data_IF_851264555590
#
_entry.id   IF_851264555590
#
_cell.length_a   1.000
_cell.length_b   1.000
_cell.length_c   1.000
_cell.angle_alpha   90.00
_cell.angle_beta   90.00
_cell.angle_gamma   90.00
#
_symmetry.space_group_name_H-M   'P 1'
#
loop_
_entity.id
_entity.type
_entity.pdbx_description
1 polymer ?
#
# COMPACT_ATOMS: atom_id res chain seq x y z
N UNK A 1 -23.09 -26.02 -27.20
CA UNK A 1 -22.38 -26.03 -28.44
C UNK A 1 -23.55 -24.90 -29.47
N UNK A 2 -24.73 -25.31 -29.06
CA UNK A 2 -26.05 -25.17 -30.10
C UNK A 2 -25.60 -23.06 -30.18
N UNK A 3 -25.90 -22.52 -29.09
CA UNK A 3 -26.05 -20.94 -28.74
C UNK A 3 -24.88 -20.06 -29.36
N UNK A 4 -23.88 -20.86 -29.69
CA UNK A 4 -22.89 -20.19 -30.15
C UNK A 4 -22.48 -20.02 -31.44
N UNK A 5 -22.96 -21.68 -32.19
CA UNK A 5 -23.59 -21.22 -33.83
C UNK A 5 -24.79 -20.70 -34.10
N UNK A 6 -25.98 -20.48 -33.06
CA UNK A 6 -26.87 -19.47 -33.59
C UNK A 6 -26.52 -17.90 -33.64
N UNK A 7 -25.52 -17.79 -32.45
CA UNK A 7 -24.92 -16.03 -32.77
C UNK A 7 -24.13 -15.94 -33.57
N UNK A 8 -23.44 -16.74 -34.08
CA UNK A 8 -22.51 -16.47 -35.22
C UNK A 8 -22.77 -16.64 -36.64
N UNK A 9 -24.23 -17.26 -36.71
CA UNK A 9 -25.02 -17.05 -37.80
C UNK A 9 -25.69 -15.94 -38.17
N UNK A 10 -26.43 -15.29 -36.80
CA UNK A 10 -27.08 -13.97 -36.72
C UNK A 10 -25.96 -12.47 -36.98
N UNK A 11 -24.76 -12.99 -36.51
CA UNK A 11 -23.49 -11.94 -36.70
C UNK A 11 -23.55 -11.91 -38.34
N UNK A 12 -23.34 -13.39 -39.27
CA UNK A 12 -23.11 -13.40 -40.87
C UNK A 12 -24.29 -12.83 -41.43
N UNK A 13 -25.61 -12.87 -41.16
CA UNK A 13 -26.96 -12.29 -41.79
C UNK A 13 -26.89 -11.07 -41.10
N UNK A 14 -26.36 -9.79 -40.06
CA UNK A 14 -26.33 -9.07 -39.86
C UNK A 14 -25.02 -8.19 -40.61
N UNK A 15 -24.38 -8.76 -40.92
CA UNK A 15 -23.07 -8.31 -41.73
C UNK A 15 -23.39 -8.31 -43.61
N UNK A 16 -24.28 -9.01 -43.95
CA UNK A 16 -24.42 -9.51 -45.05
C UNK A 16 -26.03 -8.36 -45.51
N UNK A 17 -26.56 -7.89 -44.63
CA UNK A 17 -27.68 -7.21 -44.41
C UNK A 17 -27.08 -5.56 -44.50
N UNK A 18 -26.06 -5.18 -43.65
CA UNK A 18 -24.73 -3.93 -44.04
C UNK A 18 -24.63 -3.89 -45.40
N UNK A 19 -23.74 -4.85 -45.96
CA UNK A 19 -23.66 -4.82 -47.31
C UNK A 19 -24.27 -4.31 -48.48
N UNK A 20 -25.10 -5.79 -47.94
CA UNK A 20 -26.24 -4.73 -48.93
C UNK A 20 -27.20 -3.72 -49.04
N UNK A 21 -26.89 -3.00 -47.97
CA UNK A 21 -27.36 -1.57 -47.62
C UNK A 21 -26.56 -0.54 -47.92
N UNK A 22 -24.86 -0.83 -48.10
CA UNK A 22 -24.07 -0.42 -48.54
C UNK A 22 -23.80 -0.14 -50.36
N UNK A 23 -24.15 -1.41 -50.72
CA UNK A 23 -24.57 -1.33 -52.20
C UNK A 23 -25.79 -0.35 -53.15
N UNK A 24 -26.55 0.21 -52.13
CA UNK A 24 -27.49 1.46 -52.68
C UNK A 24 -27.06 2.29 -53.00
N UNK A 25 -25.79 2.81 -52.96
CA UNK A 25 -25.50 4.27 -52.67
C UNK A 25 -26.34 5.24 -52.49
N UNK A 26 -27.13 5.16 -51.47
CA UNK A 26 -27.85 6.75 -50.82
C UNK A 26 -26.24 7.13 -49.81
N UNK A 27 -26.12 8.76 -50.48
CA UNK A 27 -24.99 9.13 -50.19
C UNK A 27 -25.25 9.65 -48.46
N UNK A 28 -24.52 9.31 -47.62
CA UNK A 28 -24.08 9.39 -46.79
C UNK A 28 -22.78 10.05 -46.47
N UNK A 29 -22.18 11.38 -47.08
CA UNK A 29 -21.35 12.37 -47.02
C UNK A 29 -21.90 13.24 -45.88
N UNK A 30 -21.59 12.41 -44.62
CA UNK A 30 -21.68 13.84 -43.43
C UNK A 30 -21.03 13.03 -42.19
N UNK A 31 -20.78 11.98 -41.89
CA UNK A 31 -20.75 11.46 -40.97
C UNK A 31 -19.60 9.92 -40.64
N UNK A 32 -18.53 10.31 -40.85
CA UNK A 32 -17.55 9.56 -40.37
C UNK A 32 -17.23 9.84 -39.04
N UNK A 33 -18.63 9.38 -37.94
CA UNK A 33 -18.68 10.00 -37.22
C UNK A 33 -16.99 9.96 -35.76
N UNK A 34 -16.95 10.99 -35.03
CA UNK A 34 -16.44 11.21 -33.68
C UNK A 34 -15.85 9.76 -33.12
N UNK A 35 -16.97 9.22 -32.72
CA UNK A 35 -17.08 7.92 -32.23
C UNK A 35 -15.39 7.19 -32.42
N UNK A 36 -15.49 6.96 -34.23
CA UNK A 36 -14.16 6.01 -34.66
C UNK A 36 -13.14 6.39 -34.05
N UNK A 37 -12.88 8.28 -34.11
CA UNK A 37 -11.87 9.04 -33.44
C UNK A 37 -11.32 8.54 -32.54
N UNK A 38 -12.40 8.50 -31.31
CA UNK A 38 -11.84 8.16 -29.67
C UNK A 38 -11.96 6.76 -29.82
N UNK A 39 -12.14 5.94 -30.03
CA UNK A 39 -12.29 4.04 -30.35
C UNK A 39 -10.37 4.10 -30.61
N UNK A 40 -9.93 4.44 -31.98
CA UNK A 40 -8.74 4.33 -31.87
C UNK A 40 -7.57 5.61 -30.79
N UNK A 41 -7.94 6.33 -30.23
CA UNK A 41 -7.14 6.72 -29.89
C UNK A 41 -7.59 5.97 -28.04
N UNK A 42 -8.39 5.48 -27.84
CA UNK A 42 -8.45 4.37 -26.82
C UNK A 42 -7.00 3.35 -27.07
N UNK A 43 -7.62 2.23 -28.36
CA UNK A 43 -6.97 1.19 -28.59
C UNK A 43 -5.45 1.35 -29.02
N UNK A 44 -4.88 3.13 -29.20
CA UNK A 44 -3.63 3.38 -28.86
C UNK A 44 -3.30 3.45 -27.48
N UNK A 45 -3.88 3.79 -26.52
CA UNK A 45 -3.45 3.94 -24.96
C UNK A 45 -3.47 2.42 -24.92
N UNK A 46 -4.63 1.58 -25.09
CA UNK A 46 -4.70 0.52 -24.45
C UNK A 46 -3.10 -0.30 -24.84
N UNK A 47 -2.38 -0.09 -26.08
CA UNK A 47 -0.95 -0.68 -26.88
C UNK A 47 -0.41 -0.16 -26.27
N UNK A 48 -0.28 0.81 -25.88
CA UNK A 48 1.07 1.64 -24.99
C UNK A 48 1.08 1.01 -23.54
N UNK A 49 -0.30 1.23 -23.26
CA UNK A 49 -0.15 0.34 -21.65
C UNK A 49 0.49 -1.47 -22.04
N UNK A 50 0.06 -2.28 -22.73
CA UNK A 50 0.28 -3.56 -23.38
C UNK A 50 2.18 -3.74 -23.52
N UNK A 51 2.70 -2.26 -24.42
CA UNK A 51 3.60 -2.53 -24.69
C UNK A 51 4.80 -2.13 -23.02
N UNK A 52 4.12 -1.56 -21.81
CA UNK A 52 4.96 -1.02 -20.94
C UNK A 52 4.98 -2.04 -20.14
N UNK A 53 3.61 -3.03 -19.84
CA UNK A 53 3.86 -4.06 -19.08
C UNK A 53 5.06 -5.34 -19.72
N UNK A 54 4.99 -5.74 -20.76
CA UNK A 54 5.67 -6.44 -21.15
C UNK A 54 7.35 -6.11 -21.28
N UNK A 55 7.50 -4.37 -21.62
CA UNK A 55 8.77 -3.96 -21.26
C UNK A 55 9.31 -4.50 -19.67
N UNK A 56 8.42 -3.93 -18.96
CA UNK A 56 8.25 -3.89 -17.22
C UNK A 56 8.73 -5.45 -17.34
N UNK A 57 8.09 -6.60 -18.02
CA UNK A 57 8.46 -7.83 -17.46
C UNK A 57 9.93 -8.20 -18.12
N UNK A 58 10.52 -7.61 -18.74
CA UNK A 58 11.83 -7.93 -19.39
C UNK A 58 13.17 -7.60 -18.72
N UNK A 59 12.88 -6.82 -17.65
CA UNK A 59 14.27 -6.31 -16.65
C UNK A 59 13.94 -7.85 -15.72
N UNK A 60 15.14 -8.05 -15.59
CA UNK A 60 15.58 -8.77 -14.52
C UNK A 60 15.36 -8.62 -12.98
N UNK A 61 15.57 -7.10 -12.81
CA UNK A 61 15.20 -6.14 -11.59
C UNK A 61 13.45 -6.45 -11.02
N UNK A 62 12.91 -6.54 -12.14
CA UNK A 62 11.50 -6.31 -12.34
C UNK A 62 10.80 -7.73 -12.06
N UNK A 63 11.32 -8.50 -12.17
CA UNK A 63 11.11 -10.00 -12.25
C UNK A 63 11.68 -10.61 -10.95
N UNK A 64 12.42 -10.47 -10.27
CA UNK A 64 13.33 -10.03 -8.86
C UNK A 64 12.50 -9.42 -8.06
N UNK A 65 11.77 -8.56 -7.95
CA UNK A 65 11.18 -7.87 -7.48
C UNK A 65 9.59 -8.44 -7.30
N UNK A 66 8.77 -8.95 -8.11
CA UNK A 66 7.69 -9.74 -8.55
C UNK A 66 8.15 -10.65 -8.06
N UNK A 67 8.89 -11.58 -7.76
CA UNK A 67 9.25 -13.05 -6.81
C UNK A 67 9.09 -12.66 -5.85
N UNK A 68 9.81 -11.70 -5.02
CA UNK A 68 10.17 -11.22 -3.56
C UNK A 68 8.46 -11.08 -2.96
N UNK A 69 7.69 -10.20 -3.64
CA UNK A 69 6.58 -9.98 -3.57
C UNK A 69 5.50 -10.94 -3.30
N UNK A 70 5.37 -12.30 -4.27
CA UNK A 70 5.02 -13.27 -4.38
C UNK A 70 5.35 -13.87 -3.24
N UNK A 71 6.73 -13.93 -2.94
CA UNK A 71 7.09 -14.95 -1.84
C UNK A 71 6.23 -14.51 -0.31
N UNK A 72 6.69 -12.95 0.00
CA UNK A 72 5.90 -12.46 0.83
C UNK A 72 4.29 -12.58 1.16
N UNK A 73 3.78 -12.42 -0.21
CA UNK A 73 2.36 -12.45 -0.29
C UNK A 73 1.98 -14.45 0.29
N UNK A 74 2.45 -15.31 0.33
CA UNK A 74 2.57 -16.76 0.47
C UNK A 74 2.78 -17.11 1.92
N UNK A 75 3.87 -16.23 1.93
CA UNK A 75 4.42 -16.43 3.43
C UNK A 75 4.23 -15.93 4.71
N UNK A 76 3.81 -14.37 4.58
CA UNK A 76 3.79 -13.70 5.46
C UNK A 76 2.46 -12.89 5.73
N UNK A 77 1.79 -12.90 4.96
CA UNK A 77 -0.09 -12.63 4.54
C UNK A 77 -0.70 -13.81 5.12
N UNK A 78 -1.97 -13.68 5.89
CA UNK A 78 -2.85 -14.66 5.98
C UNK A 78 -3.56 -14.11 6.38
N UNK A 79 -5.05 -14.48 5.98
CA UNK A 79 -6.23 -14.07 6.39
C UNK A 79 -6.63 -14.70 7.50
N UNK A 80 -7.20 -14.28 8.13
CA UNK A 80 -7.57 -14.82 9.99
C UNK A 80 -8.75 -13.82 10.10
N UNK A 81 -10.29 -14.05 10.86
CA UNK A 81 -10.95 -13.44 11.37
C UNK A 81 -11.27 -12.18 10.38
N UNK A 82 -12.03 -12.16 9.58
CA UNK A 82 -11.84 -11.14 8.72
C UNK A 82 -11.15 -10.40 8.12
N UNK A 83 -9.93 -10.35 8.58
CA UNK A 83 -8.76 -9.32 8.30
C UNK A 83 -7.47 -9.88 7.87
N UNK A 84 -6.59 -8.88 7.10
CA UNK A 84 -5.22 -9.88 6.16
C UNK A 84 -4.75 -9.32 7.47
N UNK A 85 -3.64 -10.38 7.93
CA UNK A 85 -3.05 -10.00 8.89
C UNK A 85 -1.20 -9.97 7.90
N UNK A 86 -0.46 -9.15 8.48
CA UNK A 86 0.99 -9.15 7.54
C UNK A 86 2.02 -9.58 8.59
N UNK A 87 2.79 -10.15 8.19
CA UNK A 87 3.86 -10.16 8.47
C UNK A 87 4.83 -8.59 8.50
N UNK A 88 6.03 -8.33 9.39
CA UNK A 88 6.63 -7.88 9.10
C UNK A 88 8.00 -8.45 7.79
N UNK A 89 8.07 -7.20 7.21
CA UNK A 89 9.22 -7.65 5.97
C UNK A 89 10.49 -7.94 6.33
N UNK A 90 11.16 -8.63 7.53
CA UNK A 90 12.28 -8.51 7.92
C UNK A 90 13.32 -8.83 6.83
N UNK A 91 14.97 -8.56 6.41
CA UNK A 91 15.76 -9.00 5.79
C UNK A 91 16.43 -10.34 6.13
N UNK A 92 16.04 -11.19 5.35
CA UNK A 92 16.89 -12.42 5.63
C UNK A 92 17.93 -12.11 6.04
N UNK A 93 19.06 -11.62 5.98
CA UNK A 93 20.44 -11.38 6.82
C UNK A 93 20.66 -10.08 7.60
N UNK A 94 19.26 -9.90 8.14
CA UNK A 94 19.28 -8.28 9.35
C UNK A 94 20.13 -8.75 10.61
N UNK A 95 20.46 -7.64 10.84
CA UNK A 95 21.43 -8.05 12.03
C UNK A 95 20.60 -7.44 13.30
N UNK A 96 21.06 -8.54 14.45
CA UNK A 96 20.10 -9.06 15.81
C UNK A 96 19.84 -7.45 16.14
N UNK A 97 18.12 -7.72 16.45
CA UNK A 97 17.48 -5.89 16.55
C UNK A 97 17.55 -5.58 18.20
N UNK A 98 18.37 -5.15 19.18
CA UNK A 98 18.06 -5.32 20.32
C UNK A 98 17.37 -4.49 21.00
N UNK A 99 17.00 -4.59 22.22
CA UNK A 99 16.31 -3.68 23.06
C UNK A 99 17.14 -1.93 22.74
N UNK A 100 15.74 -1.26 22.78
CA UNK A 100 16.38 0.46 22.42
C UNK A 100 15.77 1.32 23.87
N UNK A 101 14.96 0.25 25.01
CA UNK A 101 14.31 1.02 25.80
C UNK A 101 14.46 2.44 26.36
N UNK A 102 15.84 2.24 26.88
CA UNK A 102 16.08 3.60 27.66
C UNK A 102 16.02 5.00 26.66
N UNK A 103 16.40 4.85 25.89
CA UNK A 103 16.48 6.25 24.67
C UNK A 103 14.71 6.07 24.33
N UNK A 104 13.98 5.06 24.05
CA UNK A 104 12.59 5.54 23.93
C UNK A 104 11.95 5.83 25.02
N UNK A 105 12.24 5.51 26.38
CA UNK A 105 11.47 5.57 27.53
C UNK A 105 11.72 7.82 27.46
N UNK A 106 13.29 7.37 27.71
CA UNK A 106 13.79 8.83 27.39
C UNK A 106 12.91 9.81 26.81
N UNK A 107 12.83 9.86 25.80
CA UNK A 107 12.44 10.55 24.46
C UNK A 107 10.82 10.91 25.14
N UNK A 108 9.92 9.49 25.17
CA UNK A 108 8.56 9.33 25.76
C UNK A 108 8.51 10.73 27.37
N UNK A 109 9.78 10.38 27.74
CA UNK A 109 9.67 11.32 28.90
C UNK A 109 9.49 13.12 28.69
N UNK A 110 10.57 13.14 27.62
CA UNK A 110 10.92 14.57 27.27
C UNK A 110 9.34 15.36 26.44
N UNK A 111 8.89 14.56 26.01
CA UNK A 111 7.80 14.68 24.76
C UNK A 111 6.64 14.89 25.53
N UNK A 112 6.20 13.75 27.05
CA UNK A 112 5.50 14.13 28.33
C UNK A 112 5.68 15.52 28.85
N UNK A 113 6.87 15.85 29.12
CA UNK A 113 7.84 17.11 30.09
C UNK A 113 6.97 18.36 29.35
N UNK A 114 7.23 18.06 27.84
CA UNK A 114 7.45 19.59 26.89
C UNK A 114 5.75 19.85 26.71
N UNK A 115 5.23 18.50 26.70
CA UNK A 115 3.44 19.12 26.41
C UNK A 115 2.67 18.93 27.75
N UNK A 116 3.10 18.87 29.16
CA UNK A 116 2.66 19.26 30.29
C UNK A 116 2.73 20.96 30.21
N UNK A 117 3.82 21.42 29.67
CA UNK A 117 3.63 23.35 29.67
C UNK A 117 2.46 23.79 29.14
N UNK A 118 1.29 22.62 28.23
CA UNK A 118 0.49 23.21 27.27
C UNK A 118 -0.38 22.36 27.51
N UNK A 119 -1.65 22.72 28.32
CA UNK A 119 -2.58 21.30 28.69
C UNK A 119 -3.71 21.13 27.74
N UNK A 120 -3.92 21.90 26.83
CA UNK A 120 -4.44 21.71 25.83
C UNK A 120 -4.33 20.87 24.69
N UNK A 121 -2.83 20.91 24.51
CA UNK A 121 -1.88 20.01 23.26
C UNK A 121 -1.44 19.02 24.23
N UNK A 122 -1.58 18.69 25.69
CA UNK A 122 -1.39 17.30 25.92
C UNK A 122 -2.52 16.33 26.17
N UNK A 123 -3.68 17.12 26.17
CA UNK A 123 -4.84 16.72 26.05
C UNK A 123 -5.39 15.73 24.82
N UNK A 124 -4.78 16.95 23.71
CA UNK A 124 -5.20 16.46 22.57
C UNK A 124 -4.06 15.12 21.85
N UNK A 125 -2.50 15.24 22.36
CA UNK A 125 -2.16 14.06 22.33
C UNK A 125 -2.37 12.88 23.30
N UNK A 126 -3.37 12.83 24.12
CA UNK A 126 -3.78 11.89 24.97
C UNK A 126 -5.36 11.20 24.46
N UNK A 127 -5.62 12.14 23.93
CA UNK A 127 -7.01 11.59 23.00
C UNK A 127 -6.92 11.42 21.90
N UNK A 128 -5.58 11.74 20.97
CA UNK A 128 -5.05 10.71 19.57
C UNK A 128 -4.97 8.93 19.99
N UNK A 129 -4.09 9.21 21.19
CA UNK A 129 -3.28 8.11 21.55
C UNK A 129 -4.94 7.08 22.41
N UNK A 130 -6.14 7.33 22.70
CA UNK A 130 -7.04 6.93 22.95
C UNK A 130 -7.70 6.47 22.00
N UNK A 131 -8.24 7.32 20.73
CA UNK A 131 -8.87 6.80 19.85
C UNK A 131 -8.11 6.11 18.79
N UNK A 132 -6.64 5.56 18.91
CA UNK A 132 -6.13 4.52 17.84
C UNK A 132 -6.21 2.85 18.87
N UNK A 133 -5.97 3.25 20.30
CA UNK A 133 -6.77 2.02 21.04
C UNK A 133 -7.99 1.47 20.59
N UNK A 134 -9.03 2.74 20.76
CA UNK A 134 -10.32 2.39 20.74
C UNK A 134 -10.80 2.33 19.37
N UNK A 135 -9.41 2.03 17.89
CA UNK A 135 -9.93 1.54 16.77
C UNK A 135 -9.47 0.05 16.50
N UNK A 136 -8.37 -0.17 17.48
CA UNK A 136 -7.76 -1.42 17.63
C UNK A 136 -6.38 -1.01 16.65
N UNK A 137 -5.93 0.02 16.10
CA UNK A 137 -4.68 -0.02 15.92
C UNK A 137 -3.55 0.22 16.67
N UNK A 138 -3.30 0.10 17.94
CA UNK A 138 -2.40 0.06 18.99
C UNK A 138 -3.55 -1.04 19.55
N UNK A 139 -2.54 -1.71 20.79
CA UNK A 139 -3.09 -2.16 22.07
C UNK A 139 -1.94 -2.01 23.23
N UNK A 140 -2.50 -2.17 24.45
CA UNK A 140 -1.57 -2.35 25.64
C UNK A 140 -1.04 -3.65 25.53
N UNK A 141 0.76 -3.61 25.39
CA UNK A 141 1.21 -4.66 25.44
C UNK A 141 1.15 -5.57 26.57
N UNK A 142 0.52 -7.02 26.87
CA UNK A 142 0.55 -7.72 27.90
C UNK A 142 1.77 -7.84 29.19
N UNK A 143 2.03 -7.68 30.18
CA UNK A 143 2.97 -7.91 30.92
C UNK A 143 3.73 -9.51 30.88
N UNK A 144 2.85 -10.49 31.06
CA UNK A 144 3.31 -11.79 30.37
C UNK A 144 3.92 -11.89 29.08
N UNK A 145 4.08 -10.39 28.17
CA UNK A 145 5.05 -10.43 26.79
C UNK A 145 6.21 -9.74 27.06
N UNK A 146 6.25 -8.40 28.41
CA UNK A 146 7.34 -7.99 28.43
C UNK A 146 7.86 -8.22 29.58
N UNK A 147 8.25 -9.50 30.37
CA UNK A 147 8.96 -10.26 31.29
C UNK A 147 9.39 -11.26 30.41
N UNK A 148 8.95 -11.90 29.86
CA UNK A 148 9.99 -13.19 28.57
C UNK A 148 11.51 -12.52 28.41
N UNK A 149 12.37 -13.80 29.19
CA UNK A 149 13.50 -13.54 29.17
C UNK A 149 14.28 -14.14 28.00
N UNK A 150 13.53 -14.24 26.80
CA UNK A 150 13.66 -14.51 25.60
C UNK A 150 13.39 -13.94 24.51
N UNK A 151 13.69 -12.43 23.96
CA UNK A 151 12.69 -12.11 22.50
C UNK A 151 13.10 -10.58 22.27
N UNK A 152 13.29 -10.59 21.38
CA UNK A 152 13.97 -8.86 21.07
C UNK A 152 12.99 -7.51 20.94
N UNK A 153 12.49 -7.25 22.32
CA UNK A 153 12.00 -5.71 22.00
C UNK A 153 12.73 -5.33 21.67
N UNK A 154 11.93 -4.37 21.09
CA UNK A 154 12.27 -2.77 20.14
C UNK A 154 10.91 -1.80 20.83
N UNK A 155 11.95 -0.56 20.94
CA UNK A 155 10.61 0.25 21.15
C UNK A 155 10.18 0.96 20.18
N UNK A 156 9.43 1.92 19.78
CA UNK A 156 8.80 2.70 18.78
C UNK A 156 8.79 3.72 19.25
N UNK A 157 9.16 5.06 19.84
CA UNK A 157 9.21 6.05 20.32
C UNK A 157 8.58 7.16 19.40
N UNK A 158 7.66 7.92 19.62
CA UNK A 158 6.35 8.49 18.99
C UNK A 158 6.63 9.99 19.61
N UNK A 159 6.48 11.21 19.03
CA UNK A 159 6.09 12.38 19.03
C UNK A 159 4.95 13.12 18.26
N UNK A 160 4.73 14.41 18.78
CA UNK A 160 3.70 15.07 18.27
C UNK A 160 4.26 16.06 17.33
N UNK A 161 3.64 16.03 15.97
CA UNK A 161 4.23 17.09 14.84
C UNK A 161 3.32 17.82 14.65
N UNK A 162 2.68 19.53 14.25
CA UNK A 162 2.22 19.93 14.06
C UNK A 162 1.69 20.05 12.71
N UNK A 163 0.69 20.19 12.19
CA UNK A 163 -0.27 20.18 11.29
C UNK A 163 -0.68 21.20 10.77
N UNK A 164 -1.38 21.58 9.20
CA UNK A 164 -1.70 22.67 9.25
C UNK A 164 -3.42 22.13 9.15
N UNK A 165 -4.42 21.93 9.79
CA UNK A 165 -5.61 21.32 10.13
C UNK A 165 -6.19 21.85 11.16
N UNK A 166 -7.30 22.40 11.59
CA UNK A 166 -8.46 23.02 11.92
C UNK A 166 -8.57 22.12 13.02
N UNK A 167 -9.21 20.54 12.60
CA UNK A 167 -10.07 20.08 13.10
C UNK A 167 -8.97 19.10 14.49
N UNK A 168 -7.63 18.94 13.93
CA UNK A 168 -6.50 17.90 14.29
C UNK A 168 -5.08 18.50 14.07
N UNK A 169 -5.00 19.19 15.03
CA UNK A 169 -4.00 20.13 14.56
C UNK A 169 -2.77 19.56 14.97
N UNK A 170 -2.63 18.29 15.36
CA UNK A 170 -1.17 17.11 15.30
C UNK A 170 -1.37 16.13 14.59
N UNK A 171 -0.22 15.60 14.41
CA UNK A 171 -0.27 14.30 14.70
C UNK A 171 0.63 13.36 15.02
N UNK A 172 0.90 12.13 15.61
CA UNK A 172 1.73 11.02 16.53
C UNK A 172 2.38 10.47 15.13
N UNK A 173 3.66 10.85 15.27
CA UNK A 173 4.73 10.27 14.37
C UNK A 173 5.53 9.19 15.73
N UNK A 174 5.49 7.87 14.75
CA UNK A 174 6.23 6.63 14.97
C UNK A 174 7.50 7.09 14.45
N UNK A 175 8.74 6.70 15.42
CA UNK A 175 10.68 6.63 14.96
C UNK A 175 10.68 5.26 15.03
N UNK A 176 10.84 5.01 14.06
CA UNK A 176 11.69 3.23 13.73
C UNK A 176 12.54 3.55 13.25
N UNK A 177 13.04 4.62 13.21
CA UNK A 177 14.35 4.64 13.07
C UNK A 177 15.28 5.31 14.79
N UNK A 178 14.64 4.85 15.09
CA UNK A 178 15.16 4.78 17.07
C UNK A 178 15.97 3.85 16.86
N UNK A 179 17.47 4.06 17.00
CA UNK A 179 18.63 3.58 17.36
C UNK A 179 18.41 3.07 19.00
N UNK A 180 19.24 2.20 19.66
CA UNK A 180 19.92 2.38 21.40
C UNK A 180 21.29 2.87 21.28
N UNK A 181 21.82 2.89 20.41
CA UNK A 181 23.18 3.73 20.64
C UNK A 181 23.36 3.78 18.84
N UNK A 182 24.56 4.74 18.80
CA UNK A 182 24.59 4.60 17.46
C UNK A 182 25.56 3.58 16.46
N UNK A 183 25.81 2.02 17.00
CA UNK A 183 26.54 1.18 16.46
C UNK A 183 25.73 -0.06 16.75
N UNK A 184 24.08 -0.02 16.84
CA UNK A 184 22.80 -0.64 16.93
C UNK A 184 22.09 -0.06 16.07
N UNK A 185 21.39 -1.39 15.19
CA UNK A 185 20.59 -1.05 14.40
C UNK A 185 19.01 -0.72 15.18
N UNK A 186 18.35 0.12 13.86
CA UNK A 186 17.11 0.52 14.19
C UNK A 186 16.11 -0.56 13.99
N UNK A 187 14.59 -0.39 13.70
CA UNK A 187 13.96 -1.38 12.93
C UNK A 187 13.73 -1.41 11.85
N UNK A 188 14.21 -0.22 10.76
CA UNK A 188 14.63 0.58 9.76
C UNK A 188 15.28 -0.36 9.11
N UNK A 189 16.48 -0.47 9.85
CA UNK A 189 17.50 -0.81 9.25
C UNK A 189 17.36 -2.64 9.14
N UNK A 190 16.68 -2.87 9.90
CA UNK A 190 16.34 -4.78 9.70
C UNK A 190 15.05 -5.22 8.71
N UNK A 191 14.24 -4.16 8.56
CA UNK A 191 13.04 -4.20 7.74
C UNK A 191 13.26 -4.16 6.29
N UNK A 192 12.90 -4.90 5.24
CA UNK A 192 13.59 -4.45 3.74
C UNK A 192 12.49 -3.40 3.22
N UNK A 193 12.58 -2.14 2.85
CA UNK A 193 11.95 -1.52 2.09
C UNK A 193 10.70 -2.16 0.96
N UNK A 194 9.56 -1.60 1.43
CA UNK A 194 8.26 -2.02 0.42
C UNK A 194 8.57 -1.57 -0.87
N UNK A 195 8.67 -2.63 -2.37
CA UNK A 195 8.74 -2.03 -3.26
C UNK A 195 8.05 -1.03 -3.81
N UNK A 196 8.33 -0.06 -4.57
CA UNK A 196 7.70 1.01 -4.69
C UNK A 196 6.26 0.82 -5.53
N UNK A 197 5.12 0.82 -4.95
CA UNK A 197 3.79 0.92 -4.87
C UNK A 197 3.89 2.34 -6.48
N UNK A 198 3.68 1.46 -8.07
CA UNK A 198 3.69 2.13 -9.12
C UNK A 198 3.57 4.07 -8.68
N UNK A 199 4.66 4.56 -9.09
CA UNK A 199 4.47 5.86 -9.44
C UNK A 199 4.02 6.37 -11.40
#
# INVERSE_FOLDING_TARGET
MELIKTKKKTLSDLNEKILESIEEEEDLDEEIEEVDRYELEIQIGITKIEKFIKEADSDENTKNVQNLMLEYQNSSITFKENKYVAKLPWKPDHPELPTNEYIARRRTQNVIDRLAKDPDMLNLYDKIIKEQEMKDFIEKVPITEIDREHGRIHYIPHHPVKKDSNTTPIRIVYDCSCHGNPDLPSLNDCLSSAPPILK
#
